data_IF_617943663276
#
_entry.id   IF_617943663276
#
_cell.length_a   1.000
_cell.length_b   1.000
_cell.length_c   1.000
_cell.angle_alpha   90.00
_cell.angle_beta   90.00
_cell.angle_gamma   90.00
#
_symmetry.space_group_name_H-M   'P 1'
#
loop_
_entity.id
_entity.type
_entity.pdbx_description
1 polymer ?
#
# COMPACT_ATOMS: atom_id res chain seq x y z
N UNK A 1 35.25 -6.97 13.09
CA UNK A 1 33.97 -7.25 13.06
C UNK A 1 32.80 -7.24 11.83
N UNK A 2 32.26 -8.30 11.76
CA UNK A 2 30.98 -8.13 10.74
C UNK A 2 30.99 -7.29 10.18
N UNK A 3 29.98 -6.96 8.85
CA UNK A 3 29.99 -5.76 8.34
C UNK A 3 28.81 -5.92 7.42
N UNK A 4 28.30 -6.96 7.41
CA UNK A 4 27.30 -7.47 6.52
C UNK A 4 26.16 -7.63 7.11
N UNK A 5 25.02 -7.29 6.60
CA UNK A 5 23.56 -7.37 7.05
C UNK A 5 23.42 -8.55 8.19
N UNK A 6 23.88 -9.89 7.61
CA UNK A 6 23.72 -10.59 8.91
C UNK A 6 22.14 -11.66 8.52
N UNK A 7 21.53 -11.51 7.41
CA UNK A 7 20.34 -11.80 6.72
C UNK A 7 19.66 -11.05 5.18
N UNK A 8 19.25 -12.12 4.81
CA UNK A 8 18.44 -11.39 3.91
C UNK A 8 17.94 -10.33 3.35
N UNK A 9 18.22 -9.20 2.27
CA UNK A 9 18.04 -8.15 2.21
C UNK A 9 16.41 -8.15 1.90
N UNK A 10 16.26 -9.51 1.18
CA UNK A 10 14.83 -9.16 0.22
C UNK A 10 14.00 -9.03 1.00
N UNK A 11 13.05 -7.68 0.32
CA UNK A 11 11.34 -7.03 0.89
C UNK A 11 11.76 -7.48 2.02
N UNK A 12 12.00 -7.05 3.43
CA UNK A 12 12.42 -7.35 5.08
C UNK A 12 11.57 -6.02 5.56
N UNK A 13 10.46 -5.20 4.64
CA UNK A 13 10.27 -3.78 5.27
C UNK A 13 9.07 -3.96 5.45
N UNK A 14 8.00 -3.19 6.78
CA UNK A 14 6.66 -3.16 7.05
C UNK A 14 6.59 -1.83 7.56
N UNK A 15 5.25 -1.98 7.36
CA UNK A 15 4.67 -0.55 8.14
C UNK A 15 3.35 -1.39 9.18
N UNK A 16 3.40 -0.71 10.74
CA UNK A 16 2.24 -1.19 11.41
C UNK A 16 2.13 -2.96 11.45
N UNK A 17 3.31 -3.58 11.31
CA UNK A 17 3.16 -5.06 11.11
C UNK A 17 2.99 -5.98 9.79
N UNK A 18 2.46 -5.12 8.99
CA UNK A 18 2.05 -5.39 7.38
C UNK A 18 3.38 -4.95 6.70
N UNK A 19 3.65 -6.58 5.99
CA UNK A 19 4.73 -6.61 4.91
C UNK A 19 4.65 -5.32 3.84
N UNK A 20 5.69 -4.68 3.69
CA UNK A 20 5.52 -3.32 2.93
C UNK A 20 6.62 -3.72 1.74
N UNK A 21 5.90 -3.86 0.07
CA UNK A 21 6.78 -4.26 -0.57
C UNK A 21 7.78 -3.37 -1.71
N UNK A 22 7.13 -1.94 -1.25
CA UNK A 22 7.88 -0.92 -1.65
C UNK A 22 9.15 -0.13 -0.17
N UNK A 23 10.44 -0.19 -0.90
CA UNK A 23 11.46 0.00 -0.44
C UNK A 23 11.40 1.34 -0.10
N UNK A 24 12.47 1.60 0.84
CA UNK A 24 12.25 3.10 1.77
C UNK A 24 12.43 4.17 0.82
N UNK A 25 13.54 4.18 -0.56
CA UNK A 25 13.56 5.06 -1.42
C UNK A 25 12.17 5.36 -2.58
N UNK A 26 11.75 4.43 -2.59
CA UNK A 26 10.75 4.42 -3.00
C UNK A 26 8.96 4.74 -1.89
N UNK A 27 9.14 4.83 -1.02
CA UNK A 27 8.57 5.07 -0.24
C UNK A 27 8.76 6.80 0.30
N UNK A 28 9.66 7.43 -0.06
CA UNK A 28 10.15 9.04 0.00
C UNK A 28 9.66 9.47 -1.03
N UNK A 29 10.00 8.98 -2.31
CA UNK A 29 9.53 9.43 -3.43
C UNK A 29 7.77 9.64 -3.74
N UNK A 30 7.47 8.37 -3.27
CA UNK A 30 5.79 8.94 -3.04
C UNK A 30 5.59 9.87 -1.96
N UNK A 31 6.69 9.96 -1.04
CA UNK A 31 5.76 11.08 0.07
C UNK A 31 6.10 12.41 -0.49
N UNK A 32 6.93 12.45 -1.00
CA UNK A 32 7.05 14.12 -1.84
C UNK A 32 6.17 14.15 -3.09
N UNK A 33 5.47 13.29 -3.14
CA UNK A 33 4.52 12.91 -4.52
C UNK A 33 3.23 13.45 -4.17
N UNK A 34 2.96 12.81 -2.76
CA UNK A 34 1.60 12.90 -1.99
C UNK A 34 1.34 14.36 -1.34
N UNK A 35 2.86 15.34 -0.96
CA UNK A 35 2.66 16.34 -0.58
C UNK A 35 2.40 17.16 -1.31
N UNK A 36 3.07 17.36 -2.36
CA UNK A 36 2.69 18.23 -3.43
C UNK A 36 1.54 18.20 -4.25
N UNK A 37 0.83 17.20 -4.76
CA UNK A 37 0.00 16.54 -5.63
C UNK A 37 -1.26 16.73 -4.65
N UNK A 38 -1.39 16.14 -3.49
CA UNK A 38 -2.66 16.33 -2.64
C UNK A 38 -3.63 15.45 -3.21
N UNK A 39 -3.50 13.67 -3.85
CA UNK A 39 -4.37 13.44 -4.22
C UNK A 39 -5.77 13.06 -3.32
N UNK A 40 -6.76 13.26 -4.42
CA UNK A 40 -8.09 12.56 -3.42
C UNK A 40 -8.74 11.13 -3.35
N UNK A 41 -7.72 10.59 -4.20
CA UNK A 41 -7.71 8.88 -4.79
C UNK A 41 -6.69 8.43 -5.34
N UNK A 42 -6.23 7.44 -4.18
CA UNK A 42 -5.13 6.41 -4.45
C UNK A 42 -5.46 5.09 -5.38
N UNK A 43 -5.43 4.91 -6.38
CA UNK A 43 -5.61 3.25 -6.95
C UNK A 43 -4.10 2.34 -7.01
N UNK A 44 -4.35 1.28 -6.28
CA UNK A 44 -3.50 -0.09 -6.57
C UNK A 44 -3.98 -1.10 -7.26
N UNK A 45 -3.25 -1.54 -8.60
CA UNK A 45 -3.67 -2.91 -9.16
C UNK A 45 -2.35 -3.73 -8.52
N UNK A 46 -3.24 -4.64 -7.89
CA UNK A 46 -2.11 -5.78 -6.79
C UNK A 46 -2.11 -5.18 -5.73
N UNK A 47 -3.04 -6.23 -4.57
CA UNK A 47 -2.96 -5.97 -3.09
C UNK A 47 -2.43 -6.67 -2.69
N UNK A 48 -1.75 -7.67 -3.02
CA UNK A 48 -1.02 -8.81 -2.19
C UNK A 48 -1.62 -8.82 -0.13
N UNK A 49 -0.50 -8.40 0.19
CA UNK A 49 -1.20 -8.58 1.87
C UNK A 49 -1.83 -6.98 2.21
N UNK A 50 -2.02 -5.92 1.34
CA UNK A 50 -2.18 -4.83 1.46
C UNK A 50 -1.49 -3.42 2.53
N UNK A 51 -0.45 -3.77 2.79
CA UNK A 51 0.57 -3.07 3.58
C UNK A 51 0.42 -1.65 3.22
N UNK A 52 0.67 -1.26 1.58
CA UNK A 52 0.78 -0.35 1.02
C UNK A 52 -0.22 0.46 1.01
N UNK A 53 -1.67 -0.23 0.78
CA UNK A 53 -2.85 0.68 1.13
C UNK A 53 -2.77 1.07 2.45
N UNK A 54 -2.64 0.59 3.20
CA UNK A 54 -2.26 0.79 4.86
C UNK A 54 -1.42 1.95 4.90
N UNK A 55 -0.11 1.99 4.44
CA UNK A 55 0.12 3.00 4.22
C UNK A 55 0.02 4.33 3.87
N UNK A 56 -0.50 4.06 2.53
CA UNK A 56 -0.93 5.21 1.93
C UNK A 56 -1.82 6.06 2.55
N UNK A 57 -3.21 4.74 3.17
CA UNK A 57 -4.04 5.96 3.64
C UNK A 57 -3.38 6.36 5.04
N UNK A 58 -2.79 5.90 5.95
CA UNK A 58 -2.00 6.57 7.13
C UNK A 58 -1.13 8.11 6.50
N UNK A 59 -0.63 7.79 5.59
CA UNK A 59 0.41 9.14 5.07
C UNK A 59 -0.42 10.18 4.58
N UNK A 60 -1.83 10.29 3.86
CA UNK A 60 -2.55 10.68 3.69
C UNK A 60 -3.38 11.64 4.40
N UNK A 61 -3.96 10.88 5.31
CA UNK A 61 -3.96 10.97 6.93
C UNK A 61 -3.37 11.47 8.01
N UNK A 62 -2.11 11.36 7.99
CA UNK A 62 -1.56 12.50 8.51
C UNK A 62 -0.88 13.54 8.03
N UNK A 63 -1.06 13.86 6.80
CA UNK A 63 -0.82 15.26 5.69
C UNK A 63 -2.16 15.98 5.45
N UNK A 64 -3.38 15.28 6.66
CA UNK A 64 -4.19 16.43 6.00
C UNK A 64 -4.74 15.94 4.92
N UNK A 65 -4.81 14.78 4.76
CA UNK A 65 -5.62 14.94 2.69
C UNK A 65 -6.72 13.86 2.99
N UNK A 66 -8.12 14.29 2.10
CA UNK A 66 -8.81 13.72 2.33
C UNK A 66 -8.97 12.83 1.03
N UNK A 67 -8.52 11.44 1.49
CA UNK A 67 -8.25 10.30 0.12
C UNK A 67 -8.75 9.47 0.47
N UNK A 68 -9.36 8.83 -0.16
CA UNK A 68 -9.68 7.48 -0.33
C UNK A 68 -8.46 6.81 -1.21
N UNK A 69 -8.44 5.38 -0.89
CA UNK A 69 -7.44 4.32 -1.50
C UNK A 69 -8.12 3.31 -1.62
N UNK A 70 -7.84 2.54 -3.21
CA UNK A 70 -8.65 1.89 -3.78
C UNK A 70 -7.85 0.80 -3.91
N UNK A 71 -7.59 -0.47 -3.16
CA UNK A 71 -6.98 -2.11 -3.81
C UNK A 71 -8.12 -3.03 -4.97
N UNK A 72 -7.30 -2.87 -5.96
CA UNK A 72 -7.89 -4.14 -6.84
C UNK A 72 -6.73 -4.99 -6.94
N UNK A 73 -7.19 -6.50 -7.02
CA UNK A 73 -6.45 -7.71 -7.01
C UNK A 73 -7.92 -8.70 -7.63
N UNK A 74 -6.79 -9.63 -8.25
CA UNK A 74 -7.60 -10.79 -8.56
C UNK A 74 -8.10 -12.05 -7.62
N UNK A 75 -7.01 -11.31 -6.44
CA UNK A 75 -7.03 -12.83 -5.04
C UNK A 75 -6.86 -11.78 -4.20
N UNK A 76 -7.83 -11.15 -3.36
CA UNK A 76 -7.63 -10.71 -2.76
C UNK A 76 -7.49 -11.46 -0.95
N UNK A 77 -7.41 -12.83 -0.89
CA UNK A 77 -7.39 -13.58 0.02
C UNK A 77 -6.05 -13.50 1.30
N UNK A 78 -5.20 -12.90 0.68
CA UNK A 78 -4.01 -12.52 1.35
C UNK A 78 -3.92 -11.52 1.95
N UNK A 79 -4.89 -10.54 1.75
CA UNK A 79 -5.29 -9.36 2.87
C UNK A 79 -5.18 -9.20 4.42
N UNK A 80 -4.22 -8.37 4.79
CA UNK A 80 -3.82 -8.83 6.21
C UNK A 80 -4.18 -7.23 6.83
N UNK A 81 -5.22 -6.46 6.69
CA UNK A 81 -4.80 -5.83 6.73
C UNK A 81 -6.34 -5.75 7.57
N UNK A 82 -6.60 -4.91 9.01
CA UNK A 82 -7.59 -5.65 9.86
C UNK A 82 -8.77 -4.67 9.82
N UNK A 83 -10.00 -5.63 10.14
CA UNK A 83 -11.23 -5.17 9.59
C UNK A 83 -11.57 -3.53 10.02
N UNK A 84 -11.06 -3.54 11.22
CA UNK A 84 -10.97 -2.38 12.74
C UNK A 84 -10.43 -1.72 11.44
N UNK A 85 -9.14 -1.50 10.75
CA UNK A 85 -8.52 -0.26 10.32
C UNK A 85 -8.87 -0.07 8.62
N UNK A 86 -9.83 -0.59 8.10
CA UNK A 86 -10.77 -0.50 6.96
C UNK A 86 -10.94 1.05 6.43
N UNK A 87 -11.09 1.92 7.25
CA UNK A 87 -11.10 3.71 7.12
C UNK A 87 -10.58 4.26 5.93
N UNK A 88 -11.03 4.37 4.88
CA UNK A 88 -10.94 5.04 3.44
C UNK A 88 -9.90 4.34 2.74
N UNK A 89 -10.33 2.69 2.63
CA UNK A 89 -9.96 1.81 2.25
C UNK A 89 -11.00 0.81 1.88
N UNK A 90 -10.97 1.01 0.13
CA UNK A 90 -11.61 0.07 -0.31
C UNK A 90 -11.22 -1.41 -1.44
N UNK A 91 -11.61 -2.42 -0.64
CA UNK A 91 -11.29 -3.20 -2.15
C UNK A 91 -12.10 -3.99 -3.07
N UNK A 92 -11.73 -4.12 -4.44
CA UNK A 92 -11.97 -4.90 -5.13
C UNK A 92 -11.54 -5.86 -5.69
N UNK A 93 -12.10 -6.95 -5.85
CA UNK A 93 -11.94 -8.36 -6.54
C UNK A 93 -11.71 -8.16 -8.19
N UNK A 94 -11.03 -8.29 -9.08
CA UNK A 94 -11.10 -7.88 -10.37
C UNK A 94 -9.81 -8.47 -11.56
N UNK A 95 -10.07 -9.03 -12.45
CA UNK A 95 -8.46 -9.37 -13.08
C UNK A 95 -8.03 -7.90 -14.11
N UNK A 96 -6.93 -7.66 -14.19
CA UNK A 96 -6.28 -6.80 -15.03
C UNK A 96 -6.37 -6.84 -16.57
N UNK A 97 -7.05 -8.29 -16.83
CA UNK A 97 -6.84 -8.56 -18.19
C UNK A 97 -8.23 -8.52 -19.05
N UNK A 98 -9.26 -7.98 -17.92
CA UNK A 98 -10.25 -8.01 -18.05
C UNK A 98 -10.95 -6.59 -17.67
N UNK A 99 -11.42 -5.83 -18.94
CA UNK A 99 -11.82 -4.50 -18.66
C UNK A 99 -13.20 -4.42 -18.87
N UNK A 100 -13.89 -5.60 -19.39
CA UNK A 100 -15.18 -5.92 -19.25
C UNK A 100 -16.01 -6.05 -18.15
N UNK A 101 -16.01 -4.74 -17.51
CA UNK A 101 -17.17 -5.62 -16.10
C UNK A 101 -18.18 -6.71 -16.58
N UNK A 102 -18.73 -7.62 -15.54
CA UNK A 102 -19.46 -8.24 -15.68
C UNK A 102 -20.97 -7.55 -16.20
#
# INVERSE_FOLDING_TARGET
APRDLGYSDFSQYQWRGLRMLKDPDTQAVYHDMLWELRPRTIVELGVYNGGSLAWFRDLTKIMGIDCQVIGIDRDLSRCQIPASDMENITLHQGDCSDLTGP
#
